data_IF_647159239878
#
_entry.id   IF_647159239878
#
_cell.length_a   1.000
_cell.length_b   1.000
_cell.length_c   1.000
_cell.angle_alpha   90.00
_cell.angle_beta   90.00
_cell.angle_gamma   90.00
#
_symmetry.space_group_name_H-M   'P 1'
#
loop_
_entity.id
_entity.type
_entity.pdbx_description
1 polymer ?
#
# COMPACT_ATOMS: atom_id res chain seq x y z
N UNK A 1 3.27 1.10 15.59
CA UNK A 1 2.06 2.36 15.42
C UNK A 1 0.39 1.84 14.73
N UNK A 2 -0.24 2.11 15.74
CA UNK A 2 -1.60 2.17 15.75
C UNK A 2 -2.29 3.52 15.07
N UNK A 3 -3.29 3.47 14.45
CA UNK A 3 -4.47 4.50 13.95
C UNK A 3 -5.77 4.19 14.07
N UNK A 4 -5.94 5.66 14.09
CA UNK A 4 -8.34 5.22 13.98
C UNK A 4 -8.66 6.55 14.88
N UNK A 5 -9.58 6.51 14.18
CA UNK A 5 -10.62 8.26 14.47
C UNK A 5 -11.13 8.05 15.93
N UNK A 6 -10.76 6.89 16.96
CA UNK A 6 -11.48 6.98 18.22
C UNK A 6 -10.56 6.08 19.02
N UNK A 7 -10.04 6.39 20.18
CA UNK A 7 -9.21 5.88 21.15
C UNK A 7 -9.50 4.41 21.44
N UNK A 8 -11.12 3.76 21.44
CA UNK A 8 -11.56 2.69 21.33
C UNK A 8 -11.27 1.64 20.47
N UNK A 9 -11.50 2.18 19.03
CA UNK A 9 -11.12 1.66 17.78
C UNK A 9 -9.55 1.45 17.68
N UNK A 10 -8.50 2.26 18.26
CA UNK A 10 -6.86 1.77 18.25
C UNK A 10 -6.86 0.87 19.23
N UNK A 11 -7.43 0.98 20.04
CA UNK A 11 -6.96 -0.32 21.47
C UNK A 11 -7.25 -1.79 21.10
N UNK A 12 -8.60 -1.91 20.21
CA UNK A 12 -9.01 -2.92 19.60
C UNK A 12 -7.76 -3.86 18.49
N UNK A 13 -7.86 -2.76 17.83
CA UNK A 13 -6.89 -3.08 16.65
C UNK A 13 -5.51 -3.35 17.46
N UNK A 14 -5.02 -2.73 18.90
CA UNK A 14 -3.47 -3.31 19.13
C UNK A 14 -3.90 -4.84 19.71
N UNK A 15 -4.93 -4.97 20.33
CA UNK A 15 -5.21 -6.39 20.68
C UNK A 15 -5.54 -7.53 19.50
N UNK A 16 -5.67 -6.72 18.76
CA UNK A 16 -6.10 -7.97 17.46
C UNK A 16 -5.08 -8.12 16.65
N UNK A 17 -3.83 -7.39 16.52
CA UNK A 17 -2.78 -7.83 15.53
C UNK A 17 -1.46 -9.19 16.04
N UNK A 18 -2.41 -9.60 17.53
CA UNK A 18 -1.79 -11.22 17.84
C UNK A 18 -2.08 -12.09 16.81
N UNK A 19 -2.90 -11.72 15.43
CA UNK A 19 -3.26 -12.39 14.34
C UNK A 19 -2.06 -12.96 13.23
N UNK A 20 -1.80 -13.47 13.00
CA UNK A 20 -0.61 -13.82 11.90
C UNK A 20 -1.26 -13.97 10.95
N UNK A 21 -1.04 -12.96 9.88
CA UNK A 21 -1.80 -13.20 8.67
C UNK A 21 -0.77 -13.64 7.74
N UNK A 22 -1.63 -14.46 6.47
CA UNK A 22 -0.34 -15.77 5.66
C UNK A 22 0.41 -13.99 4.42
N UNK A 23 -0.61 -12.63 4.19
CA UNK A 23 0.25 -11.18 3.69
C UNK A 23 1.72 -10.64 4.05
N UNK A 24 2.15 -11.55 5.00
CA UNK A 24 2.62 -10.41 5.86
C UNK A 24 4.30 -10.58 5.12
N UNK A 25 4.50 -11.29 3.45
CA UNK A 25 5.55 -11.33 3.15
C UNK A 25 5.49 -10.63 2.03
N UNK A 26 4.47 -9.84 1.83
CA UNK A 26 3.95 -8.66 1.18
C UNK A 26 3.69 -7.78 1.81
N UNK A 27 4.00 -7.68 2.79
CA UNK A 27 3.11 -6.12 3.98
C UNK A 27 4.92 -5.47 4.29
N UNK A 28 5.03 -5.16 3.78
CA UNK A 28 6.24 -3.94 4.31
C UNK A 28 5.27 -3.14 5.21
N UNK A 29 5.85 -3.16 6.97
CA UNK A 29 5.43 -2.74 7.70
C UNK A 29 5.53 -0.85 7.70
N UNK A 30 4.23 -0.20 7.00
CA UNK A 30 4.54 1.09 6.55
C UNK A 30 4.50 1.78 8.20
N UNK A 31 5.76 2.47 8.29
CA UNK A 31 6.39 3.54 9.22
C UNK A 31 6.10 4.91 8.94
N UNK A 32 4.84 5.01 7.84
CA UNK A 32 4.17 6.34 7.75
C UNK A 32 2.62 6.41 8.21
N UNK A 33 2.40 7.56 8.35
CA UNK A 33 0.94 7.45 9.12
C UNK A 33 0.38 9.07 8.34
N UNK A 34 -0.59 8.85 7.38
CA UNK A 34 -1.41 9.92 6.74
C UNK A 34 -2.11 10.63 7.20
N UNK A 35 -2.21 11.53 7.48
CA UNK A 35 -3.20 12.25 8.21
C UNK A 35 -4.31 12.91 7.35
N UNK A 36 -5.52 12.84 7.72
CA UNK A 36 -6.83 13.29 7.08
C UNK A 36 -6.47 14.62 7.28
N UNK A 37 -6.91 15.77 6.46
CA UNK A 37 -6.76 16.94 6.59
C UNK A 37 -8.22 17.65 7.38
N UNK A 38 -9.70 16.96 7.40
CA UNK A 38 -10.55 17.54 8.10
C UNK A 38 -10.76 16.42 9.13
N UNK A 39 -10.59 15.21 9.41
CA UNK A 39 -11.19 14.75 10.33
C UNK A 39 -10.01 14.63 11.77
N UNK A 40 -10.74 14.06 13.01
CA UNK A 40 -9.91 13.93 14.34
C UNK A 40 -9.35 12.23 13.82
N UNK A 41 -7.72 12.69 14.38
CA UNK A 41 -7.15 11.72 14.06
C UNK A 41 -6.36 11.26 15.19
N UNK A 42 -5.94 9.78 15.69
CA UNK A 42 -5.33 9.51 16.73
C UNK A 42 -4.11 8.83 16.58
N UNK A 43 -2.94 8.55 17.12
CA UNK A 43 -2.02 7.80 16.63
C UNK A 43 -1.69 7.43 18.22
N UNK A 44 -1.72 6.00 18.01
CA UNK A 44 -1.40 4.82 19.45
C UNK A 44 0.24 4.29 19.46
N UNK A 45 1.12 4.60 20.22
CA UNK A 45 2.59 4.21 20.47
C UNK A 45 2.35 3.59 21.20
N UNK A 46 2.71 1.93 21.62
CA UNK A 46 3.09 1.18 22.26
C UNK A 46 4.83 0.57 22.37
N UNK A 47 5.63 1.12 23.06
CA UNK A 47 7.16 0.85 23.55
C UNK A 47 7.36 0.26 24.34
N UNK A 48 8.37 -0.85 24.64
CA UNK A 48 8.49 -1.35 26.27
C UNK A 48 9.98 -0.52 26.57
N UNK A 49 10.37 0.87 26.27
CA UNK A 49 11.46 1.52 26.40
C UNK A 49 11.07 2.56 26.78
N UNK A 50 11.75 3.45 26.71
CA UNK A 50 12.23 5.50 26.65
C UNK A 50 12.35 5.51 25.79
N UNK A 51 11.43 6.48 24.93
CA UNK A 51 11.53 7.16 23.64
C UNK A 51 11.18 8.55 23.30
N UNK A 52 11.91 9.63 22.59
CA UNK A 52 11.72 10.77 22.22
C UNK A 52 11.02 10.75 20.82
N UNK A 53 9.51 11.53 20.62
CA UNK A 53 9.00 11.40 19.58
C UNK A 53 8.46 13.08 18.89
N UNK A 54 9.52 13.07 17.78
CA UNK A 54 9.72 13.89 16.88
C UNK A 54 8.88 14.15 15.93
N UNK A 55 7.56 14.81 16.16
CA UNK A 55 7.08 15.22 14.53
C UNK A 55 7.43 15.74 13.39
N UNK A 56 7.81 15.13 12.03
CA UNK A 56 7.81 15.51 11.02
C UNK A 56 7.17 16.06 9.85
N UNK A 57 6.66 16.88 9.74
CA UNK A 57 5.33 17.21 9.09
C UNK A 57 5.63 17.50 7.67
N UNK A 58 5.49 16.34 6.74
CA UNK A 58 5.49 15.97 5.19
C UNK A 58 4.23 16.38 4.56
N UNK A 59 4.63 18.05 4.02
CA UNK A 59 3.49 18.86 3.57
C UNK A 59 3.30 18.06 1.86
N UNK A 60 3.90 18.34 1.21
CA UNK A 60 4.14 17.77 -0.19
C UNK A 60 4.46 16.04 -0.52
N UNK A 61 3.44 15.43 -0.43
CA UNK A 61 4.14 14.01 -1.79
C UNK A 61 4.74 13.89 -3.01
N UNK A 62 6.02 13.93 -3.15
CA UNK A 62 6.69 14.43 -4.20
C UNK A 62 6.69 13.13 -5.35
N UNK A 63 6.30 11.98 -4.90
CA UNK A 63 5.71 10.68 -5.39
C UNK A 63 4.11 11.21 -6.34
N UNK A 64 3.20 11.68 -5.32
CA UNK A 64 1.82 12.08 -6.13
C UNK A 64 2.16 13.02 -7.54
N UNK A 65 3.14 14.18 -6.82
CA UNK A 65 3.60 15.23 -8.45
C UNK A 65 4.31 15.02 -9.45
N UNK A 66 5.16 14.06 -8.72
CA UNK A 66 6.08 12.91 -10.45
C UNK A 66 4.93 12.12 -11.24
N UNK A 67 3.70 11.66 -10.28
CA UNK A 67 2.52 10.77 -10.91
C UNK A 67 2.07 11.60 -11.68
N UNK A 68 1.44 13.12 -11.32
CA UNK A 68 1.09 13.92 -12.38
C UNK A 68 1.67 14.66 -13.56
N UNK A 69 2.89 15.05 -12.85
CA UNK A 69 3.68 15.23 -14.73
C UNK A 69 3.96 13.84 -15.50
N UNK A 70 4.02 12.64 -15.12
CA UNK A 70 4.01 11.39 -15.80
C UNK A 70 2.74 11.56 -16.62
N UNK A 71 1.56 11.77 -16.21
CA UNK A 71 0.06 11.46 -16.87
C UNK A 71 0.02 12.71 -17.96
N UNK A 72 0.67 14.24 -16.87
CA UNK A 72 0.60 15.08 -18.24
C UNK A 72 1.39 14.80 -19.36
N UNK A 73 2.76 13.91 -19.15
CA UNK A 73 3.25 13.54 -20.42
C UNK A 73 3.00 12.97 -21.54
N UNK A 74 2.43 11.49 -20.72
CA UNK A 74 1.73 10.81 -21.46
C UNK A 74 0.66 11.27 -22.42
N UNK A 75 0.04 12.38 -21.79
CA UNK A 75 -1.68 12.70 -22.28
C UNK A 75 -1.15 13.46 -23.69
N UNK A 76 -0.11 14.22 -23.36
CA UNK A 76 0.37 14.92 -24.87
C UNK A 76 1.47 14.22 -26.04
N UNK A 77 1.67 12.95 -25.28
CA UNK A 77 2.67 11.92 -26.44
C UNK A 77 1.47 10.88 -26.97
N UNK A 78 0.17 10.79 -26.30
CA UNK A 78 -1.01 9.97 -26.86
C UNK A 78 -1.10 9.62 -28.03
N UNK A 79 -0.90 10.88 -28.67
CA UNK A 79 -0.95 10.48 -30.56
C UNK A 79 -0.01 10.38 -31.48
N UNK A 80 1.48 10.29 -30.75
CA UNK A 80 2.70 9.78 -31.48
C UNK A 80 2.78 8.28 -30.70
N UNK A 81 2.21 8.17 -29.72
CA UNK A 81 2.73 6.79 -29.06
C UNK A 81 1.92 5.73 -29.26
N UNK A 82 0.84 6.15 -29.94
CA UNK A 82 -0.60 5.51 -30.74
C UNK A 82 -0.42 5.09 -31.92
N UNK A 83 0.74 5.83 -32.63
CA UNK A 83 0.97 5.45 -34.05
C UNK A 83 2.45 4.84 -34.07
N UNK A 84 2.46 4.50 -33.19
CA UNK A 84 3.74 3.76 -33.00
C UNK A 84 3.51 1.94 -32.80
N UNK A 85 3.42 1.34 -33.54
CA UNK A 85 3.10 0.21 -33.41
C UNK A 85 3.47 -0.80 -31.95
N UNK A 86 4.68 -0.75 -31.61
CA UNK A 86 5.58 -1.56 -30.85
C UNK A 86 4.63 -1.27 -29.59
N UNK A 87 4.26 0.18 -28.95
CA UNK A 87 3.51 0.71 -28.22
C UNK A 87 2.39 0.30 -27.85
N UNK A 88 1.63 -0.07 -28.85
CA UNK A 88 0.33 -0.60 -29.14
C UNK A 88 -0.21 -1.89 -28.77
N UNK A 89 1.08 -2.66 -29.32
CA UNK A 89 1.29 -4.13 -28.76
C UNK A 89 1.14 -4.54 -27.62
N UNK A 90 2.57 -3.91 -27.32
CA UNK A 90 2.97 -3.79 -26.02
C UNK A 90 2.28 -3.56 -24.70
N UNK A 91 1.49 -2.38 -25.07
CA UNK A 91 0.99 -1.96 -23.84
C UNK A 91 -0.33 -3.34 -23.81
N UNK A 92 -0.88 -3.90 -24.71
CA UNK A 92 -2.17 -4.55 -24.54
C UNK A 92 -1.18 -6.24 -23.54
N UNK A 93 -0.72 -6.60 -24.29
CA UNK A 93 0.63 -7.53 -23.98
C UNK A 93 1.17 -7.25 -22.66
N UNK A 94 1.40 -6.06 -22.33
CA UNK A 94 1.84 -6.17 -20.76
C UNK A 94 1.06 -6.02 -19.75
N UNK A 95 -0.26 -5.13 -20.24
CA UNK A 95 -1.32 -5.56 -19.23
C UNK A 95 -1.93 -6.84 -18.83
N UNK A 96 -1.86 -7.07 -19.83
CA UNK A 96 -2.32 -9.07 -19.66
C UNK A 96 -1.85 -9.57 -19.38
N UNK A 97 -0.26 -9.53 -19.00
CA UNK A 97 0.73 -10.82 -18.61
C UNK A 97 0.82 -9.89 -17.63
N UNK A 98 0.13 -8.72 -16.85
CA UNK A 98 0.34 -8.61 -15.64
C UNK A 98 -0.85 -8.63 -14.83
N UNK A 99 -1.93 -8.88 -15.89
CA UNK A 99 -3.74 -9.23 -14.69
C UNK A 99 -3.33 -10.74 -15.02
N UNK A 100 -2.90 -11.61 -15.43
CA UNK A 100 -2.14 -12.82 -16.03
C UNK A 100 -1.57 -13.43 -14.23
N UNK A 101 -0.75 -13.03 -14.49
CA UNK A 101 -0.08 -13.41 -13.53
C UNK A 101 -0.78 -12.79 -11.29
N UNK A 102 -1.01 -11.76 -11.58
CA UNK A 102 -2.14 -11.10 -10.16
C UNK A 102 -3.23 -12.73 -10.55
N UNK A 103 -3.56 -12.71 -11.11
CA UNK A 103 -4.82 -14.17 -11.10
C UNK A 103 -4.33 -15.17 -10.72
N UNK A 104 -2.87 -15.84 -11.13
CA UNK A 104 -2.48 -16.81 -10.69
C UNK A 104 -1.73 -16.72 -9.26
N UNK A 105 -1.17 -15.61 -8.93
CA UNK A 105 -0.93 -15.24 -7.39
C UNK A 105 -1.69 -15.57 -6.40
N UNK A 106 -3.13 -14.89 -6.68
CA UNK A 106 -4.38 -14.99 -5.99
C UNK A 106 -4.57 -16.65 -5.90
N UNK A 107 -4.68 -17.21 -7.19
CA UNK A 107 -5.17 -18.15 -7.01
C UNK A 107 -4.23 -19.50 -6.15
N UNK A 108 -3.16 -19.15 -6.20
CA UNK A 108 -2.06 -19.90 -5.41
C UNK A 108 -2.14 -19.34 -4.25
N UNK A 109 -2.58 -18.46 -3.71
CA UNK A 109 -2.09 -17.79 -2.40
C UNK A 109 -3.69 -18.33 -1.37
N UNK A 110 -5.05 -18.10 -2.65
CA UNK A 110 -6.16 -19.04 -1.34
C UNK A 110 -5.75 -20.61 -1.42
N UNK A 111 -4.83 -21.25 -2.53
CA UNK A 111 -4.76 -22.82 -2.28
C UNK A 111 -3.78 -23.33 -1.10
N UNK A 112 -2.96 -22.33 -0.60
CA UNK A 112 -1.81 -22.56 0.60
C UNK A 112 -2.70 -22.69 1.93
N UNK A 113 -3.37 -23.86 2.18
CA UNK A 113 -3.49 -24.14 3.67
C UNK A 113 -2.80 -23.32 5.10
N UNK A 114 -2.87 -22.28 5.38
CA UNK A 114 -2.54 -22.21 6.58
C UNK A 114 -2.32 -23.57 7.31
N UNK A 115 -0.78 -24.25 7.28
CA UNK A 115 -0.77 -25.21 8.65
C UNK A 115 -0.67 -24.42 10.12
N UNK A 116 -1.67 -24.65 11.03
CA UNK A 116 -1.81 -24.44 12.41
C UNK A 116 -0.66 -25.84 12.87
N UNK A 117 0.80 -25.61 13.10
CA UNK A 117 1.51 -26.06 14.34
C UNK A 117 1.54 -25.31 15.84
N UNK A 118 0.45 -25.94 16.25
CA UNK A 118 0.64 -25.76 17.85
C UNK A 118 1.76 -26.78 18.17
N UNK A 119 2.37 -27.01 18.94
CA UNK A 119 3.46 -27.68 20.05
C UNK A 119 4.00 -26.86 20.91
#
# INVERSE_FOLDING_TARGET
>A
IFTGEDPSVVLKKSNEKSMWSPSSWFYSQKTTVEFPAFSPYCVGFSSRENYDLFLKVRVVNYWKVIQMIVGIVLFFSAPSLSRNPFFHYTSGVSVGVVASLLILIYIVGRFVPVRSTYA
#
